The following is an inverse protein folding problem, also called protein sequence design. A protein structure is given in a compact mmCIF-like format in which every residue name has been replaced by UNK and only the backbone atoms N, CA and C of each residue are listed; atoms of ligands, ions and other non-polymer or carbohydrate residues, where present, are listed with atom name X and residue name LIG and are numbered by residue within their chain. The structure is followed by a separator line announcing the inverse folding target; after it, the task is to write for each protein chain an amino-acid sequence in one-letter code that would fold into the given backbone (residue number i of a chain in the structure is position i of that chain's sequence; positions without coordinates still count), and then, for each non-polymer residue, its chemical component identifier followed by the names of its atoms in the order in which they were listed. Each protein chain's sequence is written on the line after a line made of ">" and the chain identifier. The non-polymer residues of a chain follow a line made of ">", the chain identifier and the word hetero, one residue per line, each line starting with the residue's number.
data_IF_035257282416
#
_entry.id   IF_035257282416
#
_cell.length_a   1.000
_cell.length_b   1.000
_cell.length_c   1.000
_cell.angle_alpha   90.00
_cell.angle_beta   90.00
_cell.angle_gamma   90.00
#
_symmetry.space_group_name_H-M   'P 1'
#
loop_
_entity.id
_entity.type
_entity.pdbx_description
1 polymer ?
#
# COMPACT_ATOMS: atom_id res chain seq x y z
N UNK A 1 4.46 -4.80 -23.72
CA UNK A 1 3.65 -4.48 -22.45
C UNK A 1 4.84 -4.78 -21.10
N UNK A 2 5.27 -3.81 -20.72
CA UNK A 2 6.41 -3.86 -19.28
C UNK A 2 5.47 -4.53 -18.58
N UNK A 3 7.02 -5.80 -18.02
CA UNK A 3 6.38 -6.33 -16.63
C UNK A 3 6.70 -5.34 -15.22
N UNK A 4 4.94 -5.24 -15.01
CA UNK A 4 5.43 -4.51 -13.56
C UNK A 4 5.91 -5.39 -12.80
N UNK A 5 7.08 -4.92 -12.08
CA UNK A 5 7.67 -6.02 -10.68
C UNK A 5 7.06 -5.34 -9.17
N UNK A 6 6.48 -5.67 -8.14
CA UNK A 6 6.36 -4.97 -6.84
C UNK A 6 7.56 -5.30 -6.06
N UNK A 7 8.56 -4.84 -5.37
CA UNK A 7 9.45 -4.86 -4.52
C UNK A 7 8.54 -4.22 -3.21
N UNK A 8 9.14 -5.06 -1.95
CA UNK A 8 9.09 -4.57 -1.00
C UNK A 8 10.71 -3.63 -0.09
N UNK A 9 10.34 -2.66 0.49
CA UNK A 9 11.65 -2.13 1.18
C UNK A 9 11.51 -3.18 2.52
N UNK A 10 12.58 -3.07 3.04
CA UNK A 10 12.94 -4.02 4.42
C UNK A 10 12.16 -3.42 5.62
N UNK A 11 12.32 -2.05 5.74
CA UNK A 11 10.99 -1.37 6.44
C UNK A 11 9.50 -1.47 6.40
N UNK A 12 8.96 -1.81 5.08
CA UNK A 12 7.35 -2.01 4.73
C UNK A 12 7.13 -3.50 5.06
N UNK A 13 8.16 -4.27 5.10
CA UNK A 13 8.30 -5.89 5.42
C UNK A 13 8.15 -5.71 7.03
N UNK A 14 9.00 -4.73 8.09
CA UNK A 14 8.83 -4.99 8.83
C UNK A 14 7.67 -4.22 9.93
N UNK A 15 7.37 -3.49 9.08
CA UNK A 15 5.81 -2.80 9.58
C UNK A 15 4.87 -3.25 8.93
N UNK A 16 4.66 -3.92 8.18
CA UNK A 16 3.53 -4.68 7.65
C UNK A 16 3.39 -5.79 8.80
N UNK A 17 4.48 -6.24 9.02
CA UNK A 17 4.64 -7.53 10.35
C UNK A 17 4.02 -7.27 11.26
N UNK A 18 4.62 -5.84 11.96
CA UNK A 18 3.70 -5.39 13.24
C UNK A 18 2.00 -4.79 12.97
N UNK A 19 1.77 -4.71 12.31
CA UNK A 19 0.64 -4.24 11.38
C UNK A 19 -0.35 -5.38 11.01
N UNK A 20 0.28 -6.40 11.09
CA UNK A 20 -0.93 -7.94 10.55
C UNK A 20 -1.37 -8.26 11.59
N UNK A 21 -0.87 -8.17 12.56
CA UNK A 21 -0.70 -9.18 14.36
C UNK A 21 -2.27 -7.70 14.81
N UNK A 22 -2.14 -6.41 14.15
CA UNK A 22 -3.93 -5.44 15.07
C UNK A 22 -4.59 -5.44 14.23
N UNK A 23 -4.50 -6.04 12.68
CA UNK A 23 -5.48 -6.02 11.74
C UNK A 23 -5.50 -7.02 10.84
N UNK A 24 -6.47 -8.02 10.91
CA UNK A 24 -6.97 -9.12 10.09
C UNK A 24 -7.03 -8.99 8.82
N UNK A 25 -7.63 -8.06 8.30
CA UNK A 25 -7.65 -7.40 7.33
C UNK A 25 -6.29 -7.23 5.98
N UNK A 26 -4.96 -7.07 6.87
CA UNK A 26 -4.08 -6.28 5.97
C UNK A 26 -3.73 -6.63 4.97
N UNK A 27 -3.25 -8.14 5.22
CA UNK A 27 -3.16 -8.81 4.14
C UNK A 27 -4.08 -8.43 2.79
N UNK A 28 -5.14 -8.72 3.01
CA UNK A 28 -6.32 -8.84 1.55
C UNK A 28 -5.64 -6.99 1.04
N UNK A 29 -6.05 -6.39 2.35
CA UNK A 29 -5.82 -4.78 1.91
C UNK A 29 -4.73 -4.54 0.62
N UNK A 30 -3.93 -4.96 1.39
CA UNK A 30 -2.21 -5.05 0.36
C UNK A 30 -2.30 -5.53 -0.71
N UNK A 31 -3.19 -6.96 -0.60
CA UNK A 31 -3.03 -7.70 -2.07
C UNK A 31 -4.17 -6.56 -2.86
N UNK A 32 -5.07 -6.31 -2.32
CA UNK A 32 -5.82 -5.31 -3.34
C UNK A 32 -5.16 -4.44 -3.82
N UNK A 33 -4.51 -3.46 -3.44
CA UNK A 33 -3.25 -2.75 -3.58
C UNK A 33 -2.28 -3.04 -4.91
N UNK A 34 -1.83 -4.30 -4.47
CA UNK A 34 -1.10 -4.85 -5.32
C UNK A 34 -1.97 -4.88 -6.80
N UNK A 35 -2.76 -5.42 -6.99
CA UNK A 35 -3.27 -5.45 -8.44
C UNK A 35 -3.61 -3.77 -8.99
N UNK A 36 -3.96 -3.29 -7.83
CA UNK A 36 -4.17 -1.89 -8.78
C UNK A 36 -2.54 -1.11 -9.01
N UNK A 37 -1.93 -1.01 -8.29
CA UNK A 37 -0.26 -1.01 -8.67
C UNK A 37 0.06 -1.79 -10.13
N UNK A 38 0.12 -2.79 -9.77
CA UNK A 38 0.23 -3.51 -10.84
C UNK A 38 -0.61 -2.84 -12.59
N UNK A 39 -1.69 -2.46 -12.61
CA UNK A 39 -2.53 -1.57 -13.39
C UNK A 39 -2.09 -0.15 -13.53
N UNK A 40 -1.78 0.61 -12.94
CA UNK A 40 -1.16 1.53 -12.68
C UNK A 40 -0.29 2.10 -11.48
N UNK A 41 1.23 2.15 -11.96
CA UNK A 41 1.94 2.07 -10.81
C UNK A 41 2.36 3.26 -10.25
N UNK A 42 1.29 4.44 -11.04
CA UNK A 42 1.46 5.73 -10.61
C UNK A 42 0.27 6.43 -9.21
N UNK A 43 -0.52 5.24 -9.15
CA UNK A 43 -1.40 5.61 -8.10
C UNK A 43 -1.41 6.44 -6.88
N UNK A 44 -2.41 7.08 -6.90
CA UNK A 44 -2.20 7.85 -5.37
C UNK A 44 -1.93 9.37 -5.40
N UNK A 45 -1.41 10.74 -4.42
CA UNK A 45 -1.27 11.26 -5.01
C UNK A 45 0.80 11.37 -5.07
N UNK A 46 0.55 12.02 -6.31
CA UNK A 46 2.06 12.06 -6.51
C UNK A 46 3.15 13.56 -5.48
N UNK A 47 4.22 13.21 -4.91
CA UNK A 47 4.98 13.97 -3.83
C UNK A 47 6.12 14.74 -4.52
N UNK A 48 6.37 14.43 -5.72
CA UNK A 48 7.69 14.70 -6.26
C UNK A 48 8.77 13.28 -6.44
N UNK A 49 9.42 13.54 -7.39
CA UNK A 49 10.70 12.57 -7.30
C UNK A 49 10.14 11.35 -7.51
N UNK A 50 9.22 10.87 -8.41
CA UNK A 50 8.49 9.66 -8.30
C UNK A 50 8.30 8.59 -7.20
N UNK A 51 7.39 10.13 -5.98
CA UNK A 51 7.23 9.27 -4.79
C UNK A 51 5.68 9.24 -4.92
N UNK A 52 4.93 8.63 -4.27
CA UNK A 52 3.40 8.10 -4.62
C UNK A 52 3.21 8.28 -2.72
N UNK A 53 2.19 8.68 -2.78
CA UNK A 53 1.51 8.11 -1.08
C UNK A 53 -0.13 8.02 -1.48
N UNK A 54 -0.24 6.76 -1.07
CA UNK A 54 -1.62 6.10 -1.25
C UNK A 54 -2.64 5.75 0.53
N UNK A 55 -3.74 6.36 -0.04
CA UNK A 55 -4.25 6.65 1.57
C UNK A 55 -4.71 4.91 1.26
N UNK A 56 -4.23 3.92 1.64
CA UNK A 56 -5.01 2.49 2.09
C UNK A 56 -5.92 2.47 3.29
N UNK A 57 -7.37 2.04 3.14
CA UNK A 57 -8.22 1.90 3.92
C UNK A 57 -7.99 0.35 4.40
N UNK A 58 -7.97 -0.15 5.64
CA UNK A 58 -8.18 -1.22 6.41
C UNK A 58 -9.03 -1.54 7.14
N UNK A 59 -9.48 -2.67 6.50
CA UNK A 59 -11.42 -2.89 5.89
C UNK A 59 -11.59 -3.69 7.81
N UNK A 60 -10.85 -4.01 8.71
CA UNK A 60 -10.91 -4.90 10.18
C UNK A 60 -10.40 -3.44 10.95
N UNK A 61 -10.31 -2.27 10.43
CA UNK A 61 -10.05 -0.92 11.06
C UNK A 61 -11.62 -0.67 11.61
N UNK A 62 -12.42 -0.93 10.58
CA UNK A 62 -13.76 -0.48 10.60
C UNK A 62 -14.15 1.02 10.39
N UNK A 63 -13.38 2.30 9.69
CA UNK A 63 -13.21 3.34 9.33
C UNK A 63 -12.42 3.57 7.88
N UNK A 64 -12.99 4.51 7.05
CA UNK A 64 -12.52 5.23 6.17
C UNK A 64 -11.25 5.30 5.86
N UNK A 65 -10.94 5.80 4.72
CA UNK A 65 -9.54 6.06 4.65
C UNK A 65 -8.86 7.11 5.23
N UNK A 66 -9.69 7.98 5.95
CA UNK A 66 -8.73 9.11 7.15
C UNK A 66 -8.77 7.99 8.40
N UNK A 67 -8.93 7.13 8.73
CA UNK A 67 -8.58 6.24 10.10
C UNK A 67 -7.34 5.20 9.51
N UNK A 68 -7.46 4.93 8.11
CA UNK A 68 -6.31 3.53 7.46
C UNK A 68 -5.12 4.14 7.93
N UNK A 69 -4.16 3.50 6.53
CA UNK A 69 -2.73 3.87 6.64
C UNK A 69 -2.70 4.41 5.18
N UNK A 70 -0.83 4.63 4.97
CA UNK A 70 -0.19 5.39 4.43
C UNK A 70 0.67 4.65 3.83
N UNK A 71 0.70 4.24 2.08
CA UNK A 71 1.70 3.11 1.57
C UNK A 71 2.53 4.20 0.64
N UNK A 72 3.88 4.41 1.04
CA UNK A 72 4.24 5.14 -0.21
C UNK A 72 5.18 4.14 -1.07
N UNK A 73 4.83 4.59 -2.34
CA UNK A 73 5.57 3.88 -3.50
C UNK A 73 6.66 4.84 -4.28
N UNK A 74 7.66 4.42 -4.86
CA UNK A 74 8.85 4.91 -5.92
C UNK A 74 8.91 4.51 -7.06
N UNK A 75 9.17 4.57 -8.35
CA UNK A 75 9.17 4.37 -9.50
C UNK A 75 10.47 4.69 -10.30
#
# INVERSE_FOLDING_TARGET
>A
MAEITIVYSPIFIKKAKQLKKKHASLISDLSELESVLLENPRTGTDLGNGIFKIRLAVKSKGKGKSGGYRVITYL
#
